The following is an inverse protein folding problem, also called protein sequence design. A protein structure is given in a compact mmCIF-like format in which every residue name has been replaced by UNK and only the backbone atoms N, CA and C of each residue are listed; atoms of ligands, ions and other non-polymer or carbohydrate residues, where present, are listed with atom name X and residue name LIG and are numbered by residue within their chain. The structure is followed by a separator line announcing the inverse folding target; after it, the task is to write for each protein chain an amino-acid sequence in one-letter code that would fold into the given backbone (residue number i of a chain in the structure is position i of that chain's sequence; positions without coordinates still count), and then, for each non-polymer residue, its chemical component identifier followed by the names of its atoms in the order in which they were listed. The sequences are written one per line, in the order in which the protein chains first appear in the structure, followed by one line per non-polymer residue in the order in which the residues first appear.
data_IF_378037932457
#
_entry.id   IF_378037932457
#
_cell.length_a   1.000
_cell.length_b   1.000
_cell.length_c   1.000
_cell.angle_alpha   90.00
_cell.angle_beta   90.00
_cell.angle_gamma   90.00
#
_symmetry.space_group_name_H-M   'P 1'
#
loop_
_entity.id
_entity.type
_entity.pdbx_description
1 polymer ?
#
# COMPACT_ATOMS: atom_id res chain seq x y z
N UNK A 1 9.78 31.25 -13.85
CA UNK A 1 9.24 29.32 -14.39
C UNK A 1 8.33 29.30 -13.51
N UNK A 2 7.16 29.04 -14.55
CA UNK A 2 6.19 28.45 -13.74
C UNK A 2 5.43 26.69 -13.75
N UNK A 3 4.89 25.90 -12.12
CA UNK A 3 4.82 24.48 -12.84
C UNK A 3 3.44 25.16 -12.68
N UNK A 4 2.70 24.42 -14.02
CA UNK A 4 1.22 24.42 -14.59
C UNK A 4 0.76 22.67 -14.16
N UNK A 5 0.13 22.51 -13.11
CA UNK A 5 -0.71 21.57 -12.59
C UNK A 5 -1.94 21.50 -13.44
N UNK A 6 -2.08 20.36 -14.07
CA UNK A 6 -3.52 20.49 -15.04
C UNK A 6 -3.75 18.87 -14.22
N UNK A 7 -5.37 18.95 -14.35
CA UNK A 7 -6.37 17.67 -13.57
C UNK A 7 -7.03 17.22 -15.28
N UNK A 8 -7.08 15.74 -15.12
CA UNK A 8 -7.98 15.05 -15.69
C UNK A 8 -9.09 14.73 -14.89
N UNK A 9 -10.67 14.51 -15.84
CA UNK A 9 -11.57 14.67 -15.44
C UNK A 9 -12.13 13.95 -14.41
N UNK A 10 -11.39 12.74 -13.80
CA UNK A 10 -11.24 11.68 -13.23
C UNK A 10 -11.11 11.58 -11.93
N UNK A 11 -9.13 13.06 -11.59
CA UNK A 11 -9.01 13.27 -10.14
C UNK A 11 -10.10 13.76 -9.97
N UNK A 12 -10.12 13.57 -8.51
CA UNK A 12 -11.04 14.40 -7.44
C UNK A 12 -10.18 16.06 -7.52
N UNK A 13 -11.34 16.66 -7.83
CA UNK A 13 -11.24 17.90 -7.36
C UNK A 13 -10.92 18.70 -6.29
N UNK A 14 -11.55 18.11 -5.11
CA UNK A 14 -11.03 18.09 -3.55
C UNK A 14 -9.63 17.63 -3.09
N UNK A 15 -9.45 16.58 -3.91
CA UNK A 15 -7.89 15.95 -3.64
C UNK A 15 -6.71 17.30 -3.99
N UNK A 16 -6.86 17.22 -5.87
CA UNK A 16 -6.28 18.40 -6.46
C UNK A 16 -6.16 19.98 -5.78
N UNK A 17 -7.27 20.29 -5.29
CA UNK A 17 -7.23 21.43 -4.37
C UNK A 17 -6.36 21.56 -3.23
N UNK A 18 -6.33 20.43 -2.59
CA UNK A 18 -5.36 20.28 -1.40
C UNK A 18 -3.95 19.70 -1.68
N UNK A 19 -3.60 19.27 -2.81
CA UNK A 19 -2.10 18.72 -3.45
C UNK A 19 -1.78 20.23 -3.86
N UNK A 20 -2.54 21.34 -4.35
CA UNK A 20 -2.46 22.56 -4.37
C UNK A 20 -1.55 23.24 -3.47
N UNK A 21 -2.41 23.25 -2.23
CA UNK A 21 -2.17 24.04 -0.80
C UNK A 21 -0.82 23.19 -0.43
N UNK A 22 -0.71 22.13 -0.66
CA UNK A 22 0.85 21.37 0.06
C UNK A 22 2.13 22.01 -0.82
N UNK A 23 1.81 21.96 -1.81
CA UNK A 23 3.11 22.63 -2.95
C UNK A 23 3.58 24.40 -2.89
N UNK A 24 2.55 24.40 -2.22
CA UNK A 24 2.63 26.31 -2.62
C UNK A 24 3.03 26.44 -1.31
N UNK A 25 2.83 25.69 -0.17
CA UNK A 25 3.34 26.31 1.43
C UNK A 25 4.89 26.81 1.29
N UNK A 26 5.86 26.05 0.24
CA UNK A 26 6.75 26.41 0.12
C UNK A 26 7.22 27.72 -0.50
N UNK A 27 7.99 29.05 -0.20
CA UNK A 27 8.29 30.52 -1.17
C UNK A 27 9.35 29.86 -1.66
N UNK A 28 9.44 30.40 -2.88
CA UNK A 28 10.59 30.78 -3.46
C UNK A 28 10.47 31.12 -5.14
N UNK A 29 11.33 30.92 -6.31
CA UNK A 29 11.21 31.01 -7.42
C UNK A 29 10.27 30.19 -8.45
N UNK A 30 9.93 29.49 -7.55
CA UNK A 30 8.75 28.49 -8.47
C UNK A 30 7.54 29.13 -8.22
N UNK A 31 6.44 29.22 -8.90
CA UNK A 31 5.48 28.90 -8.97
C UNK A 31 4.13 28.24 -9.55
N UNK A 32 3.88 27.21 -8.38
CA UNK A 32 2.97 26.53 -8.80
C UNK A 32 1.04 26.09 -9.23
N UNK A 33 1.10 26.83 -10.31
CA UNK A 33 -0.14 26.81 -10.98
C UNK A 33 -1.13 26.04 -11.26
N UNK A 34 -2.50 26.24 -11.07
CA UNK A 34 -3.17 25.96 -11.64
C UNK A 34 -4.47 25.59 -12.71
N UNK A 35 -4.28 25.03 -13.16
CA UNK A 35 -5.32 24.89 -14.91
C UNK A 35 -7.00 25.43 -13.78
N UNK A 36 -7.34 26.68 -14.63
CA UNK A 36 -8.64 27.33 -14.60
C UNK A 36 -9.76 26.31 -15.02
N UNK A 37 -9.98 25.21 -15.60
CA UNK A 37 -10.29 24.59 -16.90
C UNK A 37 -10.22 23.73 -16.83
N UNK A 38 -10.51 22.14 -16.40
CA UNK A 38 -11.24 20.89 -16.42
C UNK A 38 -11.54 20.14 -17.51
N UNK A 39 -12.35 21.45 -18.85
CA UNK A 39 -12.78 20.81 -19.87
C UNK A 39 -11.57 20.81 -20.66
N UNK A 40 -10.28 21.02 -21.10
CA UNK A 40 -9.53 20.51 -21.81
C UNK A 40 -9.25 19.16 -22.30
N UNK A 41 -9.18 18.46 -21.18
CA UNK A 41 -8.53 17.41 -20.67
C UNK A 41 -9.56 15.83 -20.65
N UNK A 42 -10.93 15.99 -20.51
CA UNK A 42 -12.13 15.12 -20.31
C UNK A 42 -11.88 14.50 -21.76
N UNK A 43 -12.07 15.30 -23.31
CA UNK A 43 -12.01 14.99 -24.58
C UNK A 43 -10.92 13.95 -25.08
N UNK A 44 -9.21 14.32 -24.56
CA UNK A 44 -7.97 13.96 -24.88
C UNK A 44 -8.23 12.67 -24.37
N UNK A 45 -8.52 11.85 -23.30
CA UNK A 45 -8.34 10.84 -22.73
C UNK A 45 -9.44 9.84 -22.95
N UNK A 46 -10.52 10.11 -23.46
CA UNK A 46 -11.26 8.72 -24.29
C UNK A 46 -10.20 7.99 -25.05
N UNK A 47 -9.43 6.97 -24.05
CA UNK A 47 -9.09 6.11 -24.88
C UNK A 47 -10.20 4.88 -25.68
N UNK A 48 -9.81 4.28 -26.51
CA UNK A 48 -10.25 2.96 -27.16
C UNK A 48 -9.06 2.13 -26.45
N UNK A 49 -9.80 1.25 -26.51
CA UNK A 49 -8.70 -0.24 -26.19
C UNK A 49 -8.13 -0.76 -27.04
N UNK A 50 -6.80 -0.44 -27.92
CA UNK A 50 -5.76 -0.98 -28.80
C UNK A 50 -6.07 -2.33 -28.73
N UNK A 51 -5.83 -3.01 -29.54
CA UNK A 51 -6.51 -4.54 -29.71
C UNK A 51 -4.83 -4.75 -29.64
N UNK A 52 -4.81 -6.04 -29.25
CA UNK A 52 -2.91 -6.43 -28.98
C UNK A 52 -2.06 -6.55 -29.61
N UNK A 53 -2.67 -6.49 -31.23
CA UNK A 53 -1.18 -6.04 -32.35
C UNK A 53 -1.19 -4.69 -32.95
N UNK A 54 -1.70 -3.58 -31.72
CA UNK A 54 -0.93 -1.95 -32.22
C UNK A 54 -0.23 -2.23 -30.92
N UNK A 55 -0.06 -3.14 -29.74
CA UNK A 55 1.03 -3.14 -28.77
C UNK A 55 1.88 -3.72 -29.49
N UNK A 56 2.13 -4.50 -30.11
CA UNK A 56 3.47 -4.93 -31.13
C UNK A 56 4.09 -4.28 -31.60
N UNK A 57 3.35 -3.20 -32.55
CA UNK A 57 3.68 -1.99 -33.47
C UNK A 57 4.35 -0.76 -32.67
N UNK A 58 3.82 -0.75 -31.58
CA UNK A 58 4.95 0.26 -30.89
C UNK A 58 6.27 0.29 -30.74
N UNK A 59 7.19 -0.10 -31.31
CA UNK A 59 8.46 -0.94 -31.17
C UNK A 59 9.11 0.46 -31.56
N UNK A 60 8.92 1.80 -31.43
CA UNK A 60 9.53 2.39 -31.86
C UNK A 60 10.02 3.51 -30.75
N UNK A 61 9.56 3.49 -29.65
CA UNK A 61 9.79 3.44 -28.79
C UNK A 61 11.97 3.11 -28.48
N UNK A 62 12.65 3.93 -27.73
CA UNK A 62 13.58 3.53 -27.66
C UNK A 62 13.98 2.41 -26.67
N UNK A 63 14.20 0.83 -27.18
CA UNK A 63 14.56 -0.21 -26.65
C UNK A 63 14.98 0.01 -25.04
N UNK A 64 14.73 0.51 -24.54
CA UNK A 64 14.98 -0.02 -22.69
C UNK A 64 14.30 -0.94 -22.50
N UNK A 65 15.50 -1.72 -21.95
CA UNK A 65 15.98 -2.95 -22.46
C UNK A 65 14.39 -3.95 -21.46
N UNK A 66 13.64 -4.50 -22.28
CA UNK A 66 12.49 -4.64 -22.23
C UNK A 66 12.41 -6.21 -21.36
N UNK A 67 13.77 -6.75 -20.98
CA UNK A 67 14.31 -8.14 -20.44
C UNK A 67 13.51 -8.02 -19.13
N UNK A 68 13.12 -6.50 -18.50
CA UNK A 68 12.92 -6.38 -17.06
C UNK A 68 11.84 -6.52 -17.18
N UNK A 69 10.37 -6.09 -18.01
CA UNK A 69 9.59 -6.39 -18.62
C UNK A 69 8.99 -8.15 -18.39
N UNK A 70 9.93 -8.91 -18.92
CA UNK A 70 9.48 -10.15 -19.03
C UNK A 70 10.19 -11.03 -18.37
N UNK A 71 11.08 -10.32 -17.22
CA UNK A 71 11.43 -11.06 -15.89
C UNK A 71 10.52 -10.94 -14.86
N UNK A 72 9.33 -9.93 -14.34
CA UNK A 72 8.42 -9.48 -13.55
C UNK A 72 7.37 -10.54 -14.14
N UNK A 73 7.15 -11.01 -15.39
CA UNK A 73 5.87 -12.11 -15.63
C UNK A 73 6.72 -13.32 -15.38
N UNK A 74 7.48 -13.62 -15.24
CA UNK A 74 8.73 -14.73 -14.54
C UNK A 74 8.36 -15.18 -13.13
N UNK A 75 8.46 -14.10 -12.37
CA UNK A 75 8.55 -14.41 -11.19
C UNK A 75 7.39 -14.53 -10.69
N UNK A 76 6.19 -13.80 -11.19
CA UNK A 76 4.97 -14.23 -11.05
C UNK A 76 4.45 -15.63 -11.14
N UNK A 77 5.50 -16.34 -12.13
CA UNK A 77 4.65 -17.46 -12.07
C UNK A 77 5.10 -18.81 -11.90
N UNK A 78 5.93 -18.77 -10.62
CA UNK A 78 6.37 -19.78 -9.44
C UNK A 78 5.92 -19.71 -8.44
N UNK A 79 5.18 -20.77 -8.22
CA UNK A 79 4.50 -20.87 -6.76
C UNK A 79 3.45 -20.07 -6.39
N UNK A 80 2.01 -20.45 -7.22
CA UNK A 80 0.92 -20.87 -6.77
C UNK A 80 0.17 -21.42 -7.59
N UNK A 81 -0.46 -22.58 -6.68
CA UNK A 81 -1.69 -23.56 -7.23
C UNK A 81 -2.75 -22.75 -6.34
N UNK A 82 -2.76 -21.22 -6.51
CA UNK A 82 -4.27 -20.62 -6.44
C UNK A 82 -4.84 -20.44 -7.58
N UNK A 83 -6.32 -20.28 -7.33
CA UNK A 83 -7.11 -19.65 -8.41
C UNK A 83 -7.14 -18.29 -9.25
N UNK A 84 -6.61 -18.15 -10.69
CA UNK A 84 -6.56 -17.33 -11.43
C UNK A 84 -8.17 -16.24 -10.45
N UNK A 85 -7.91 -15.00 -9.77
CA UNK A 85 -9.00 -14.39 -9.58
C UNK A 85 -8.61 -13.53 -10.70
N UNK A 86 -9.16 -13.87 -12.04
CA UNK A 86 -9.51 -13.18 -13.06
C UNK A 86 -10.51 -11.54 -12.65
N UNK A 87 -10.12 -10.64 -12.39
CA UNK A 87 -10.83 -9.49 -11.94
C UNK A 87 -11.44 -9.39 -13.08
N UNK A 88 -12.67 -9.42 -13.19
CA UNK A 88 -13.51 -9.18 -13.93
C UNK A 88 -13.51 -7.63 -14.71
N UNK A 89 -13.17 -6.72 -14.46
CA UNK A 89 -12.56 -5.45 -14.60
C UNK A 89 -11.40 -5.52 -15.67
N UNK A 90 -11.24 -5.33 -17.03
CA UNK A 90 -10.40 -5.08 -17.42
C UNK A 90 -10.06 -2.88 -17.30
N UNK A 91 -9.16 -2.83 -16.76
CA UNK A 91 -9.02 -1.14 -16.28
C UNK A 91 -8.40 -0.83 -18.05
N UNK A 92 -8.89 -0.13 -18.41
CA UNK A 92 -8.34 0.65 -19.54
C UNK A 92 -7.34 1.06 -19.31
N UNK A 93 -6.31 1.09 -19.84
CA UNK A 93 -4.55 1.95 -20.07
C UNK A 93 -4.64 2.62 -20.48
N UNK A 94 -4.11 4.00 -20.54
CA UNK A 94 -3.63 4.82 -21.33
C UNK A 94 -2.42 4.61 -21.72
N UNK A 95 -2.27 4.88 -23.09
CA UNK A 95 -0.54 5.35 -23.77
C UNK A 95 0.14 6.79 -23.44
N UNK A 96 1.11 6.47 -22.62
CA UNK A 96 1.44 7.89 -22.52
C UNK A 96 1.55 9.19 -23.59
N UNK A 97 1.33 8.56 -24.78
CA UNK A 97 1.67 9.41 -25.63
C UNK A 97 0.10 10.86 -25.51
N UNK A 98 -0.99 9.73 -25.00
CA UNK A 98 -2.11 10.81 -24.69
C UNK A 98 -1.79 11.67 -23.78
N UNK A 99 -1.76 11.35 -22.82
CA UNK A 99 -1.08 12.87 -21.30
C UNK A 99 -0.16 13.37 -22.18
N UNK A 100 0.83 12.97 -22.55
CA UNK A 100 1.62 14.45 -23.01
C UNK A 100 1.37 15.32 -24.12
N UNK A 101 0.27 14.39 -25.16
CA UNK A 101 -0.29 15.57 -26.02
C UNK A 101 -1.51 16.45 -25.44
N UNK A 102 -2.13 15.81 -24.18
CA UNK A 102 -3.07 16.96 -23.27
C UNK A 102 -1.91 17.99 -22.90
N UNK A 103 -0.76 17.45 -22.14
CA UNK A 103 0.40 18.36 -21.74
C UNK A 103 0.49 19.35 -23.07
N UNK A 104 0.98 19.44 -23.95
CA UNK A 104 1.33 19.68 -25.43
C UNK A 104 0.09 20.83 -25.70
N UNK A 105 -0.88 20.26 -25.70
CA UNK A 105 -2.18 20.94 -25.74
C UNK A 105 -2.45 22.29 -24.71
N UNK A 106 -2.44 21.79 -23.62
CA UNK A 106 -2.31 23.08 -22.96
C UNK A 106 -1.77 24.38 -22.87
N UNK A 107 -0.61 23.72 -23.12
CA UNK A 107 0.78 24.40 -23.79
C UNK A 107 0.84 25.30 -24.44
N UNK A 108 0.35 24.55 -25.80
CA UNK A 108 0.02 25.40 -27.01
C UNK A 108 -1.32 26.62 -26.45
N UNK A 109 -2.64 26.03 -26.14
CA UNK A 109 -3.77 26.93 -26.08
C UNK A 109 -3.07 28.28 -25.11
N UNK A 110 -2.41 27.92 -24.17
CA UNK A 110 -1.86 28.94 -23.14
C UNK A 110 -0.82 29.85 -23.56
N UNK A 111 -0.48 29.34 -24.29
CA UNK A 111 1.28 30.12 -25.30
C UNK A 111 2.17 30.11 -23.88
N UNK A 112 2.39 29.17 -23.28
CA UNK A 112 3.36 29.20 -22.46
C UNK A 112 4.47 29.21 -22.67
N UNK A 113 5.97 30.05 -22.00
CA UNK A 113 7.18 30.08 -22.35
C UNK A 113 7.29 29.01 -21.98
N UNK A 114 8.71 28.61 -22.96
CA UNK A 114 9.55 27.37 -23.12
C UNK A 114 9.87 26.84 -21.71
N UNK A 115 10.38 27.62 -20.88
CA UNK A 115 11.11 27.16 -19.71
C UNK A 115 10.06 27.10 -18.90
N UNK A 116 8.73 26.81 -18.60
CA UNK A 116 7.89 26.93 -17.87
C UNK A 116 7.72 24.94 -17.93
N UNK A 117 7.15 24.43 -16.75
CA UNK A 117 7.11 22.97 -17.08
C UNK A 117 5.14 22.85 -16.81
N UNK A 118 5.07 21.71 -17.50
CA UNK A 118 3.57 21.15 -17.43
C UNK A 118 3.29 19.99 -16.72
N UNK A 119 2.70 19.63 -15.70
CA UNK A 119 2.05 17.74 -14.91
C UNK A 119 0.89 17.82 -14.77
N UNK A 120 0.14 16.60 -15.27
CA UNK A 120 -1.06 16.02 -15.58
C UNK A 120 -0.82 15.16 -14.27
N UNK A 121 -2.02 15.31 -13.76
CA UNK A 121 -2.47 14.87 -12.22
C UNK A 121 -4.04 13.60 -12.89
N UNK A 122 -3.83 12.65 -12.52
CA UNK A 122 -4.90 11.68 -13.08
C UNK A 122 -4.86 10.66 -12.86
N UNK A 123 -5.94 9.91 -12.51
CA UNK A 123 -6.30 8.93 -12.20
C UNK A 123 -6.22 7.19 -13.29
N UNK A 124 -6.46 7.57 -14.18
CA UNK A 124 -6.41 6.76 -15.64
C UNK A 124 -4.56 6.10 -15.36
N UNK A 125 -5.81 4.43 -15.60
CA UNK A 125 -4.03 3.92 -15.18
C UNK A 125 -3.02 3.80 -16.98
N UNK A 126 -1.91 3.79 -16.65
CA UNK A 126 -1.12 3.53 -17.69
C UNK A 126 -0.50 2.74 -18.37
N UNK A 127 -0.11 2.54 -19.44
CA UNK A 127 0.43 1.21 -20.05
C UNK A 127 1.80 0.65 -19.68
N UNK A 128 2.34 1.43 -19.07
CA UNK A 128 3.77 0.84 -18.37
C UNK A 128 3.36 0.61 -17.02
N UNK A 129 2.31 1.07 -15.93
CA UNK A 129 2.02 0.81 -14.78
C UNK A 129 2.87 1.74 -13.75
N UNK A 130 3.02 3.07 -14.60
CA UNK A 130 4.23 3.58 -13.29
C UNK A 130 3.47 4.67 -12.47
N UNK A 131 4.07 5.30 -11.24
CA UNK A 131 3.75 6.09 -10.73
C UNK A 131 3.61 7.65 -11.57
N UNK A 132 4.44 7.86 -12.79
CA UNK A 132 4.51 8.89 -13.42
C UNK A 132 5.97 9.09 -14.29
N UNK A 133 5.85 9.78 -15.44
CA UNK A 133 6.52 10.05 -16.45
C UNK A 133 6.83 10.99 -17.13
N UNK A 134 7.76 11.28 -18.05
CA UNK A 134 8.26 12.89 -18.71
C UNK A 134 7.96 12.27 -20.13
N UNK A 135 8.01 13.35 -20.88
CA UNK A 135 8.08 13.49 -22.75
C UNK A 135 9.44 13.57 -22.62
N UNK A 136 9.24 13.36 -24.02
CA UNK A 136 11.19 13.94 -24.57
C UNK A 136 11.80 14.96 -24.35
N UNK A 137 11.11 16.22 -24.28
CA UNK A 137 11.75 16.93 -24.06
C UNK A 137 11.69 17.77 -22.33
N UNK A 138 11.47 16.97 -21.53
CA UNK A 138 11.40 16.87 -20.32
C UNK A 138 10.71 18.40 -20.00
N UNK A 139 9.33 18.93 -20.68
CA UNK A 139 8.60 19.67 -20.31
C UNK A 139 7.25 19.18 -19.66
N UNK A 140 7.31 17.77 -20.43
CA UNK A 140 5.92 17.12 -19.90
C UNK A 140 5.66 16.35 -19.18
N UNK A 141 4.93 16.56 -17.91
CA UNK A 141 4.99 14.69 -17.02
C UNK A 141 3.28 14.49 -16.83
N UNK A 142 3.63 13.14 -16.53
CA UNK A 142 1.90 12.83 -16.23
C UNK A 142 2.80 12.28 -14.58
N UNK A 143 1.51 12.31 -13.62
CA UNK A 143 1.43 11.42 -12.29
C UNK A 143 0.09 10.88 -12.21
N UNK A 144 0.16 9.20 -12.10
CA UNK A 144 -0.93 8.39 -11.63
C UNK A 144 -1.52 8.77 -10.19
N UNK A 145 -2.42 9.35 -10.22
CA UNK A 145 -2.89 9.93 -8.34
C UNK A 145 -3.58 8.76 -7.45
N UNK A 146 -4.40 7.69 -8.49
CA UNK A 146 -5.01 6.68 -7.61
C UNK A 146 -4.06 5.56 -7.52
N UNK A 147 -4.91 4.98 -6.01
CA UNK A 147 -4.20 3.37 -5.31
C UNK A 147 -3.13 3.63 -4.67
N UNK A 148 -2.96 4.77 -4.05
CA UNK A 148 -1.95 5.07 -3.11
C UNK A 148 -1.90 4.31 -1.71
N UNK A 149 -3.77 3.90 -1.48
CA UNK A 149 -3.65 3.33 -0.55
C UNK A 149 -3.29 1.89 -0.30
N UNK A 150 -3.15 1.22 -1.33
CA UNK A 150 -1.86 0.04 -1.33
C UNK A 150 -0.55 0.30 -0.89
N UNK A 151 -0.22 1.42 -0.58
CA UNK A 151 0.99 1.99 -0.63
C UNK A 151 1.31 2.04 0.76
N UNK A 152 0.49 3.21 1.47
CA UNK A 152 0.51 3.82 2.52
C UNK A 152 -1.19 3.75 3.08
N UNK A 153 -1.14 3.02 4.26
CA UNK A 153 -1.90 2.57 4.65
C UNK A 153 -2.40 3.86 5.65
N UNK A 154 -3.74 4.22 5.41
CA UNK A 154 -4.39 5.24 6.65
C UNK A 154 -2.88 7.38 6.17
N UNK A 155 -2.55 7.23 5.64
CA UNK A 155 -1.84 8.56 4.56
C UNK A 155 -3.01 8.98 4.09
N UNK A 156 -3.10 10.29 3.72
CA UNK A 156 -3.97 10.60 2.82
C UNK A 156 -3.03 10.89 1.96
N UNK A 157 -3.57 10.69 0.15
CA UNK A 157 -3.10 10.86 -1.03
C UNK A 157 -2.64 11.97 -1.57
N UNK A 158 -2.90 13.11 -0.83
CA UNK A 158 -2.27 13.79 -1.40
C UNK A 158 -0.83 14.23 -1.22
N UNK A 159 -0.30 14.06 0.20
CA UNK A 159 1.04 13.86 0.27
C UNK A 159 1.93 12.85 -0.69
N UNK A 160 1.77 11.24 -1.48
CA UNK A 160 2.31 10.96 -2.05
C UNK A 160 2.08 11.89 -3.55
N UNK A 161 1.04 12.06 -3.85
CA UNK A 161 1.00 13.02 -5.21
C UNK A 161 2.02 14.25 -4.80
N UNK A 162 1.64 14.96 -3.91
CA UNK A 162 2.58 16.08 -3.88
C UNK A 162 4.22 16.07 -4.04
N UNK A 163 4.45 15.07 -3.05
CA UNK A 163 6.36 14.28 -3.41
C UNK A 163 6.15 14.10 -4.96
N UNK A 164 5.67 13.05 -5.78
CA UNK A 164 5.59 12.99 -6.94
C UNK A 164 5.82 14.46 -7.65
N UNK A 165 4.81 15.10 -7.93
CA UNK A 165 5.00 17.07 -8.04
C UNK A 165 6.33 17.46 -8.11
N UNK A 166 6.76 17.20 -6.35
CA UNK A 166 7.85 18.17 -5.91
C UNK A 166 9.07 17.55 -6.96
N UNK A 167 9.13 15.84 -7.14
CA UNK A 167 10.32 14.67 -7.67
C UNK A 167 10.64 14.88 -8.66
N UNK A 168 9.14 15.07 -9.76
CA UNK A 168 9.35 14.97 -11.03
C UNK A 168 9.79 16.48 -11.57
N UNK A 169 9.36 17.81 -10.63
CA UNK A 169 9.73 19.11 -11.26
C UNK A 169 11.21 19.19 -10.74
N UNK A 170 12.08 18.54 -10.13
CA UNK A 170 13.46 18.22 -9.63
C UNK A 170 13.93 17.84 -10.93
N UNK A 171 12.87 16.35 -11.56
CA UNK A 171 14.01 15.69 -12.40
C UNK A 171 14.05 16.23 -13.58
N UNK A 172 12.89 17.25 -14.06
CA UNK A 172 12.72 18.08 -15.35
C UNK A 172 13.53 19.10 -15.49
N UNK A 173 13.59 19.67 -14.12
CA UNK A 173 15.06 20.65 -14.37
C UNK A 173 16.56 20.52 -14.49
N UNK A 174 16.90 19.03 -13.85
CA UNK A 174 18.26 18.35 -14.02
C UNK A 174 18.49 17.93 -15.33
N UNK A 175 17.07 17.13 -15.54
CA UNK A 175 17.75 16.60 -16.88
C UNK A 175 16.86 16.99 -18.75
N UNK A 176 17.87 16.94 -19.18
CA UNK A 176 17.89 17.93 -20.34
C UNK A 176 17.24 17.56 -21.44
N UNK A 177 17.52 15.78 -21.37
CA UNK A 177 17.02 14.86 -22.64
C UNK A 177 16.79 13.56 -21.92
N UNK A 178 15.08 12.48 -22.42
CA UNK A 178 14.84 11.59 -21.60
C UNK A 178 15.61 10.73 -22.03
N UNK A 179 16.60 10.63 -22.68
CA UNK A 179 17.63 9.75 -23.32
C UNK A 179 18.33 9.52 -22.37
N UNK A 180 19.03 11.01 -21.42
CA UNK A 180 19.79 10.85 -20.26
C UNK A 180 19.43 10.24 -18.86
N UNK A 181 17.96 9.97 -19.01
CA UNK A 181 17.22 9.70 -17.61
C UNK A 181 18.09 8.56 -17.03
N UNK A 182 18.21 7.25 -17.94
CA UNK A 182 18.99 6.05 -17.20
C UNK A 182 19.88 6.48 -16.66
N UNK A 183 20.80 7.43 -16.88
CA UNK A 183 21.99 7.83 -16.35
C UNK A 183 21.86 8.58 -14.58
N UNK A 184 20.38 8.82 -14.31
CA UNK A 184 19.77 9.54 -13.49
C UNK A 184 19.00 8.49 -12.44
N UNK A 185 18.80 7.46 -12.48
CA UNK A 185 18.15 6.51 -11.51
C UNK A 185 19.22 5.63 -10.60
N UNK A 186 18.35 4.98 -9.69
CA UNK A 186 18.92 4.14 -8.95
C UNK A 186 18.14 2.88 -8.86
N UNK A 187 18.88 1.73 -9.15
CA UNK A 187 18.10 0.55 -9.51
C UNK A 187 18.18 0.07 -8.41
N UNK A 188 19.10 -0.22 -7.52
CA UNK A 188 18.82 -0.01 -5.82
C UNK A 188 18.68 1.00 -5.42
N UNK A 189 17.35 0.28 -4.56
CA UNK A 189 17.04 1.89 -3.05
C UNK A 189 17.69 1.90 -2.75
N UNK A 190 17.68 3.27 -2.40
CA UNK A 190 18.57 4.01 -1.61
C UNK A 190 18.21 5.07 -0.65
N UNK A 191 16.55 5.18 -1.09
CA UNK A 191 15.88 5.86 0.00
C UNK A 191 15.67 7.18 -1.16
N UNK A 192 16.69 7.66 -2.15
CA UNK A 192 16.60 9.08 -3.11
C UNK A 192 15.57 8.96 -3.75
N UNK A 193 15.31 10.04 -4.46
CA UNK A 193 13.62 10.75 -4.91
C UNK A 193 14.19 10.27 -6.18
N UNK A 194 15.33 9.79 -6.42
CA UNK A 194 15.99 9.16 -8.20
C UNK A 194 15.57 7.50 -8.16
N UNK A 195 15.44 7.02 -7.15
CA UNK A 195 15.29 5.19 -6.91
C UNK A 195 14.34 4.88 -8.01
N UNK A 196 14.40 4.28 -8.92
CA UNK A 196 13.61 3.37 -9.44
C UNK A 196 12.94 2.48 -9.18
N UNK A 197 11.56 2.62 -8.53
CA UNK A 197 11.07 1.46 -8.16
C UNK A 197 10.73 0.71 -8.90
N UNK A 198 11.54 -0.68 -9.27
CA UNK A 198 10.99 -1.67 -10.01
C UNK A 198 9.84 -2.63 -9.19
N UNK A 199 9.84 -2.74 -7.81
CA UNK A 199 8.97 -3.47 -7.15
C UNK A 199 8.45 -2.03 -6.51
N UNK A 200 7.10 -1.84 -6.72
CA UNK A 200 6.54 -0.62 -6.55
C UNK A 200 6.24 -0.43 -4.68
N UNK A 201 6.25 -1.56 -4.22
CA UNK A 201 6.68 -1.46 -2.63
C UNK A 201 8.17 -0.47 -1.96
N UNK A 202 8.76 -0.44 -3.21
CA UNK A 202 10.40 0.47 -2.67
C UNK A 202 9.68 1.89 -2.90
N UNK A 203 8.37 2.19 -3.26
CA UNK A 203 7.63 3.69 -3.19
C UNK A 203 7.84 4.36 -1.88
N UNK A 204 7.65 3.15 -0.82
CA UNK A 204 7.52 3.39 0.57
C UNK A 204 8.53 4.23 0.97
N UNK A 205 9.57 3.64 0.74
CA UNK A 205 10.95 3.51 1.23
C UNK A 205 11.53 5.04 0.94
N UNK A 206 11.40 5.10 -0.39
CA UNK A 206 11.64 6.49 -1.48
C UNK A 206 11.06 7.65 -1.03
N UNK A 207 9.57 7.37 -1.02
CA UNK A 207 9.18 8.63 -0.05
C UNK A 207 9.02 9.12 1.39
N UNK A 208 9.12 7.86 2.20
CA UNK A 208 9.64 8.30 4.00
C UNK A 208 11.21 8.82 3.85
N UNK A 209 11.73 8.55 3.07
CA UNK A 209 13.36 9.31 3.12
C UNK A 209 13.12 10.21 2.67
N UNK A 210 12.27 10.79 1.38
CA UNK A 210 12.58 12.14 0.91
C UNK A 210 13.63 12.60 0.48
N UNK A 211 14.68 11.61 -0.24
CA UNK A 211 16.22 12.03 0.35
C UNK A 211 16.57 12.36 -0.94
N UNK A 212 17.51 13.28 -1.39
CA UNK A 212 18.48 13.21 -2.47
C UNK A 212 19.95 12.93 -2.19
N UNK A 213 20.82 11.64 -2.83
CA UNK A 213 21.68 10.97 -2.00
C UNK A 213 23.30 11.92 -2.75
N UNK A 214 24.32 11.79 -2.27
CA UNK A 214 25.21 12.60 -2.68
C UNK A 214 25.59 12.54 -4.25
N UNK A 215 25.33 11.87 -4.65
CA UNK A 215 25.44 11.51 -6.03
C UNK A 215 24.53 12.77 -6.90
N UNK A 216 23.39 12.34 -6.30
CA UNK A 216 22.25 13.90 -7.22
C UNK A 216 22.44 14.69 -6.68
N UNK A 217 23.02 15.44 -5.72
CA UNK A 217 23.35 16.00 -4.38
C UNK A 217 24.06 17.16 -5.61
N UNK A 218 25.69 16.07 -6.58
CA UNK A 218 26.40 16.03 -7.02
C UNK A 218 25.89 16.65 -8.62
N UNK A 219 24.87 16.01 -8.93
CA UNK A 219 23.91 16.32 -10.33
C UNK A 219 23.17 17.93 -10.52
N UNK A 220 22.29 18.10 -8.84
CA UNK A 220 21.97 19.07 -8.79
C UNK A 220 22.77 20.49 -8.53
N UNK A 221 24.28 20.33 -8.10
CA UNK A 221 25.04 21.79 -8.26
C UNK A 221 26.04 21.57 -9.31
N UNK A 222 26.00 20.48 -10.13
CA UNK A 222 25.99 20.83 -11.64
C UNK A 222 25.63 21.32 -12.34
N UNK A 223 24.08 21.48 -12.12
CA UNK A 223 23.32 21.92 -12.94
C UNK A 223 23.29 23.05 -13.11
N UNK A 224 22.63 24.11 -14.40
CA UNK A 224 22.87 25.32 -14.08
C UNK A 224 21.69 26.31 -13.54
N UNK A 225 21.04 25.58 -12.83
CA UNK A 225 19.30 25.94 -12.01
C UNK A 225 19.96 26.69 -10.87
N UNK A 226 19.05 27.53 -10.70
CA UNK A 226 18.96 28.95 -9.87
C UNK A 226 19.23 28.00 -8.26
N UNK A 227 19.98 28.18 -7.04
CA UNK A 227 20.60 27.49 -6.01
C UNK A 227 18.75 27.57 -5.22
N UNK A 228 18.09 28.71 -5.42
CA UNK A 228 17.00 29.47 -4.86
C UNK A 228 15.75 28.43 -5.15
N UNK A 229 15.83 27.98 -6.23
CA UNK A 229 15.11 27.04 -6.83
C UNK A 229 14.86 25.46 -6.49
N UNK A 230 16.04 25.16 -6.13
CA UNK A 230 16.64 23.90 -5.62
C UNK A 230 16.60 24.05 -4.13
N UNK A 231 16.38 25.33 -3.60
CA UNK A 231 16.33 25.55 -1.69
C UNK A 231 14.86 25.34 -1.76
N UNK A 232 13.97 25.86 -2.73
CA UNK A 232 12.72 25.27 -2.07
C UNK A 232 12.10 24.62 -2.87
N UNK A 233 12.66 23.45 -3.43
CA UNK A 233 12.16 22.15 -3.73
C UNK A 233 12.92 21.44 -3.19
N UNK A 234 14.12 21.09 -2.25
CA UNK A 234 14.10 20.57 -0.69
C UNK A 234 13.54 20.83 -0.29
N UNK A 235 13.37 22.62 0.23
CA UNK A 235 12.18 22.69 2.02
C UNK A 235 10.53 21.78 1.41
N UNK A 236 10.56 21.52 0.27
CA UNK A 236 9.34 20.86 -0.09
C UNK A 236 9.34 19.31 0.23
N UNK A 237 9.89 18.92 -0.15
CA UNK A 237 10.80 17.17 0.28
C UNK A 237 10.99 17.17 1.32
N UNK A 238 11.64 17.60 1.88
CA UNK A 238 11.94 17.46 3.79
C UNK A 238 10.32 18.24 3.85
N UNK A 239 9.49 19.04 3.56
CA UNK A 239 8.16 18.97 4.36
C UNK A 239 7.17 18.41 4.21
N UNK A 240 7.24 17.83 3.31
CA UNK A 240 6.32 16.03 2.43
C UNK A 240 7.01 14.87 3.73
N UNK A 241 8.10 15.22 3.27
CA UNK A 241 8.84 13.88 4.53
C UNK A 241 8.24 14.12 6.08
N UNK A 242 8.32 15.03 6.47
CA UNK A 242 7.17 15.03 7.93
C UNK A 242 6.30 14.44 7.97
N UNK A 243 5.21 14.41 6.61
CA UNK A 243 3.72 13.95 6.81
C UNK A 243 4.16 12.54 6.43
N UNK A 244 5.03 11.95 6.38
CA UNK A 244 5.55 10.23 5.88
C UNK A 244 5.78 9.74 6.91
N UNK A 245 6.68 10.82 8.35
CA UNK A 245 7.56 10.30 9.10
C UNK A 245 6.47 10.44 10.24
N UNK A 246 5.23 11.24 10.64
CA UNK A 246 4.16 11.37 11.40
C UNK A 246 3.08 11.02 10.97
N UNK A 247 3.40 9.88 10.07
CA UNK A 247 2.02 8.61 10.62
C UNK A 247 2.88 7.74 11.50
N UNK A 248 1.39 7.69 12.57
CA UNK A 248 2.24 7.73 13.85
C UNK A 248 2.72 6.07 13.55
N UNK A 249 3.69 5.58 13.56
CA UNK A 249 4.50 3.71 14.05
C UNK A 249 3.32 2.97 14.67
N UNK A 250 2.97 3.92 15.87
CA UNK A 250 1.52 3.61 16.37
C UNK A 250 0.18 3.32 15.46
N UNK A 251 -0.18 3.58 14.45
CA UNK A 251 -1.54 3.57 13.85
C UNK A 251 -0.97 2.35 12.95
N UNK A 252 0.25 2.58 12.24
CA UNK A 252 0.53 0.85 11.57
C UNK A 252 0.85 -0.61 12.68
N UNK A 253 1.17 -0.21 13.59
CA UNK A 253 1.09 -1.13 14.54
C UNK A 253 -0.27 -1.22 14.92
N UNK A 254 -0.83 -0.95 15.61
CA UNK A 254 -2.25 -0.85 16.35
C UNK A 254 -3.67 -1.07 15.07
N UNK A 255 -3.44 -0.95 13.61
CA UNK A 255 -4.46 -2.05 13.09
C UNK A 255 -4.07 -3.86 12.97
N UNK A 256 -5.41 -4.32 13.11
CA UNK A 256 -5.21 -5.47 13.16
C UNK A 256 -5.14 -5.97 11.70
N UNK A 257 -4.73 -7.34 11.65
CA UNK A 257 -4.06 -7.84 10.30
C UNK A 257 -4.84 -9.45 10.19
N UNK A 258 -4.74 -9.80 9.22
CA UNK A 258 -5.42 -11.12 9.07
C UNK A 258 -4.78 -11.89 10.03
N UNK A 259 -6.01 -13.07 10.98
CA UNK A 259 -5.46 -13.91 11.62
C UNK A 259 -6.40 -15.22 10.10
N UNK A 260 -5.02 -16.08 10.10
CA UNK A 260 -5.05 -17.12 9.19
C UNK A 260 -5.29 -18.48 10.02
N UNK A 261 -6.35 -19.68 9.99
CA UNK A 261 -6.64 -20.67 10.56
C UNK A 261 -6.18 -21.42 9.52
N UNK A 262 -5.22 -22.40 9.07
CA UNK A 262 -4.97 -23.28 8.21
C UNK A 262 -4.76 -24.95 8.40
N UNK A 263 -4.64 -25.55 7.65
CA UNK A 263 -4.61 -27.03 8.20
C UNK A 263 -5.54 -27.82 8.85
N UNK A 264 -5.24 -29.40 8.56
CA UNK A 264 -6.13 -30.18 9.62
C UNK A 264 -5.80 -30.10 10.75
N UNK A 265 -4.79 -29.79 11.64
CA UNK A 265 -4.43 -29.44 12.88
C UNK A 265 -5.14 -28.09 13.13
N UNK A 266 -5.80 -26.62 12.22
CA UNK A 266 -5.82 -25.37 12.98
C UNK A 266 -4.56 -24.82 13.08
N UNK A 267 -3.58 -24.59 12.41
CA UNK A 267 -2.74 -23.95 13.01
C UNK A 267 -3.20 -22.52 12.53
N UNK A 268 -2.60 -21.72 13.57
CA UNK A 268 -2.85 -19.76 13.76
C UNK A 268 -1.68 -19.29 13.45
N UNK A 269 -2.07 -18.60 11.91
CA UNK A 269 -0.80 -18.03 11.30
C UNK A 269 -0.93 -16.31 11.71
N UNK A 270 -0.17 -15.34 11.53
CA UNK A 270 -0.42 -14.26 11.51
C UNK A 270 0.49 -13.54 10.25
N UNK A 271 0.11 -13.34 8.97
CA UNK A 271 0.43 -13.36 7.85
C UNK A 271 1.10 -11.65 7.96
N UNK A 272 0.77 -10.71 7.76
CA UNK A 272 1.34 -9.45 7.54
C UNK A 272 2.32 -9.60 8.95
N UNK A 273 2.23 -10.41 9.90
CA UNK A 273 4.06 -10.10 11.05
C UNK A 273 4.91 -11.26 10.35
N UNK A 274 5.10 -11.64 9.44
CA UNK A 274 5.87 -12.64 8.96
C UNK A 274 5.92 -14.29 9.12
N UNK A 275 4.27 -14.43 8.74
CA UNK A 275 3.80 -15.70 8.94
C UNK A 275 4.10 -15.78 10.18
N UNK A 276 4.07 -15.63 11.56
CA UNK A 276 4.29 -15.80 12.86
C UNK A 276 3.33 -17.04 13.07
N UNK A 277 3.67 -18.24 13.65
CA UNK A 277 2.61 -19.00 14.46
C UNK A 277 2.59 -18.70 15.76
N UNK A 278 1.15 -18.84 16.58
CA UNK A 278 0.64 -18.87 17.52
C UNK A 278 0.67 -20.38 18.09
N UNK A 279 1.48 -20.63 18.92
CA UNK A 279 1.80 -22.03 19.67
C UNK A 279 1.14 -22.21 20.68
N UNK A 280 -0.70 -22.37 20.69
CA UNK A 280 -1.48 -23.30 21.87
C UNK A 280 -1.33 -24.29 21.55
N UNK A 281 -1.49 -24.91 23.04
CA UNK A 281 -1.53 -26.38 22.98
C UNK A 281 -2.78 -26.35 22.52
N UNK A 282 -3.18 -27.93 22.17
CA UNK A 282 -4.68 -28.36 21.92
C UNK A 282 -5.91 -28.02 22.58
N UNK A 283 -5.47 -27.69 24.14
CA UNK A 283 -7.21 -27.33 24.90
C UNK A 283 -7.06 -25.86 24.52
N UNK A 284 -6.02 -24.86 24.72
CA UNK A 284 -6.08 -23.39 24.11
C UNK A 284 -6.21 -23.42 22.73
N UNK A 285 -6.00 -23.98 21.63
CA UNK A 285 -6.43 -23.82 20.33
C UNK A 285 -7.63 -24.05 20.09
N UNK A 286 -8.38 -24.59 21.23
CA UNK A 286 -9.88 -25.22 20.47
C UNK A 286 -10.54 -24.03 21.12
N UNK A 287 -10.39 -23.55 22.77
CA UNK A 287 -10.94 -22.26 22.98
C UNK A 287 -10.68 -20.71 22.28
N UNK A 288 -9.15 -20.90 21.66
CA UNK A 288 -9.01 -19.52 20.55
C UNK A 288 -9.56 -19.60 19.34
N UNK A 289 -9.56 -20.70 18.79
CA UNK A 289 -10.67 -21.37 17.68
C UNK A 289 -12.11 -20.87 17.54
N UNK A 290 -12.41 -21.23 18.50
CA UNK A 290 -14.17 -21.30 18.86
C UNK A 290 -14.41 -19.63 19.47
N UNK A 291 -13.39 -18.68 19.77
CA UNK A 291 -14.16 -17.39 19.82
C UNK A 291 -13.53 -16.66 18.19
N UNK A 292 -12.57 -17.23 17.53
CA UNK A 292 -12.40 -16.96 16.33
C UNK A 292 -14.05 -16.96 15.54
N UNK A 293 -14.56 -17.95 15.80
CA UNK A 293 -15.94 -18.31 15.32
C UNK A 293 -17.01 -17.75 15.21
N UNK A 294 -17.24 -17.00 16.44
CA UNK A 294 -17.63 -16.31 17.51
C UNK A 294 -17.25 -14.77 17.61
N UNK A 295 -17.40 -14.14 16.10
CA UNK A 295 -16.97 -12.83 16.13
C UNK A 295 -18.06 -11.91 17.61
N UNK A 296 -19.42 -12.13 16.99
CA UNK A 296 -20.24 -11.69 18.18
C UNK A 296 -20.32 -11.63 19.75
N UNK A 297 -18.92 -12.65 20.00
CA UNK A 297 -18.65 -12.89 21.25
C UNK A 297 -19.91 -13.88 22.19
N UNK A 298 -19.61 -14.60 23.16
CA UNK A 298 -20.48 -15.74 23.54
C UNK A 298 -19.99 -15.13 25.28
N UNK A 299 -20.95 -15.21 26.13
CA UNK A 299 -20.60 -15.10 27.57
C UNK A 299 -20.06 -16.70 28.50
N UNK A 300 -19.11 -16.46 29.43
CA UNK A 300 -18.52 -17.54 29.92
C UNK A 300 -19.26 -18.48 30.33
N UNK A 301 -20.09 -18.30 30.62
CA UNK A 301 -21.59 -19.13 31.60
C UNK A 301 -21.93 -19.85 30.05
N UNK A 302 -22.04 -19.25 29.18
CA UNK A 302 -22.68 -20.12 28.17
C UNK A 302 -21.83 -20.41 27.38
N UNK A 303 -20.88 -20.73 27.75
CA UNK A 303 -19.97 -22.33 27.07
C UNK A 303 -19.85 -23.79 26.97
N UNK A 304 -20.71 -23.79 28.18
CA UNK A 304 -21.18 -25.06 28.51
C UNK A 304 -22.32 -25.60 26.75
N UNK A 305 -23.15 -24.62 26.49
CA UNK A 305 -23.76 -25.03 25.97
C UNK A 305 -23.33 -25.07 24.66
N UNK A 306 -22.04 -24.80 24.29
CA UNK A 306 -21.08 -25.14 23.32
C UNK A 306 -20.26 -26.03 23.46
N UNK A 307 -20.12 -26.71 24.39
CA UNK A 307 -19.54 -28.19 24.68
C UNK A 307 -19.35 -29.04 23.77
N UNK A 308 -19.91 -28.99 23.10
CA UNK A 308 -20.23 -29.97 21.49
C UNK A 308 -18.98 -29.85 20.59
N UNK A 309 -19.10 -27.77 20.42
CA UNK A 309 -18.45 -27.52 19.33
C UNK A 309 -16.67 -27.43 19.48
N UNK A 310 -16.89 -26.92 21.12
CA UNK A 310 -15.25 -27.35 21.76
C UNK A 310 -15.11 -28.16 21.76
N UNK A 311 -15.56 -29.31 21.88
CA UNK A 311 -14.97 -30.55 22.18
C UNK A 311 -14.86 -31.19 21.45
N UNK A 312 -15.35 -30.69 20.21
CA UNK A 312 -15.02 -31.48 18.76
C UNK A 312 -13.78 -30.71 18.09
N UNK A 313 -13.66 -29.55 18.74
CA UNK A 313 -12.07 -28.53 18.41
C UNK A 313 -11.16 -29.39 19.27
N UNK A 314 -11.27 -29.80 20.24
CA UNK A 314 -10.00 -30.06 21.26
C UNK A 314 -9.90 -31.56 20.94
N UNK A 315 -10.75 -32.45 20.46
CA UNK A 315 -10.77 -33.68 19.93
C UNK A 315 -9.75 -34.14 18.88
N UNK A 316 -9.83 -32.87 17.60
CA UNK A 316 -9.44 -32.73 16.66
C UNK A 316 -7.75 -32.62 16.57
N UNK A 317 -7.50 -30.84 17.82
CA UNK A 317 -6.31 -31.21 17.95
C UNK A 317 -5.42 -31.86 18.86
N UNK A 318 -5.97 -32.39 19.35
CA UNK A 318 -5.57 -33.42 20.40
C UNK A 318 -4.89 -35.06 19.75
N UNK A 319 -3.54 -35.04 19.96
CA UNK A 319 -3.11 -36.54 19.40
C UNK A 319 -2.60 -37.15 20.77
N UNK A 320 -2.78 -36.53 21.68
CA UNK A 320 -2.55 -37.62 22.87
C UNK A 320 -3.49 -37.80 24.01
N UNK A 321 -4.41 -38.86 24.85
CA UNK A 321 -5.09 -38.79 25.73
C UNK A 321 -6.60 -39.45 25.27
N UNK A 322 -6.35 -40.52 26.14
CA UNK A 322 -7.72 -40.84 25.75
C UNK A 322 -9.14 -40.34 25.62
N UNK A 323 -10.23 -40.76 24.91
CA UNK A 323 -11.53 -39.68 24.86
C UNK A 323 -12.39 -39.37 26.66
N UNK A 324 -11.62 -40.44 27.46
CA UNK A 324 -12.31 -39.91 28.66
C UNK A 324 -11.29 -38.97 29.20
N UNK A 325 -10.04 -38.39 28.87
CA UNK A 325 -9.18 -37.68 29.26
C UNK A 325 -9.43 -36.31 28.98
N UNK A 326 -9.63 -36.13 27.79
CA UNK A 326 -10.40 -34.72 27.28
C UNK A 326 -11.75 -34.85 27.73
N UNK A 327 -12.61 -35.60 27.80
CA UNK A 327 -13.95 -35.48 28.08
C UNK A 327 -13.97 -34.55 30.27
N UNK A 328 -12.79 -35.38 30.63
CA UNK A 328 -12.96 -35.02 31.86
C UNK A 328 -12.25 -33.53 31.73
N UNK A 329 -11.19 -33.15 31.04
CA UNK A 329 -10.30 -31.96 30.98
C UNK A 329 -11.35 -30.76 30.40
N UNK A 330 -12.58 -31.24 29.71
CA UNK A 330 -13.33 -30.53 29.03
C UNK A 330 -14.34 -29.88 30.25
N UNK A 331 -14.71 -31.02 30.90
CA UNK A 331 -15.69 -30.87 32.25
C UNK A 331 -15.20 -29.80 33.49
N UNK A 332 -13.83 -30.08 34.26
CA UNK A 332 -12.87 -29.26 34.53
C UNK A 332 -12.77 -27.88 33.68
N UNK A 333 -13.11 -27.44 32.18
CA UNK A 333 -12.88 -26.63 31.95
C UNK A 333 -13.96 -25.68 31.43
N UNK A 334 -15.14 -26.22 31.61
CA UNK A 334 -17.03 -25.47 31.46
C UNK A 334 -17.20 -25.42 32.53
N UNK A 335 -16.86 -26.31 34.07
CA UNK A 335 -17.43 -25.86 35.04
C UNK A 335 -17.16 -24.25 35.60
N UNK A 336 -18.74 -23.97 35.64
CA UNK A 336 -18.49 -22.30 36.18
C UNK A 336 -17.56 -22.21 37.52
N UNK A 337 -17.61 -23.60 38.22
CA UNK A 337 -17.45 -23.13 40.00
C UNK A 337 -16.00 -23.55 39.66
N UNK A 338 -15.57 -23.58 38.71
CA UNK A 338 -13.86 -24.63 38.51
C UNK A 338 -13.20 -22.56 37.86
N UNK A 339 -11.90 -22.47 38.07
CA UNK A 339 -11.11 -21.06 37.85
C UNK A 339 -10.42 -21.57 36.30
N UNK A 340 -10.47 -23.10 35.96
CA UNK A 340 -9.57 -23.61 34.81
C UNK A 340 -10.37 -22.63 33.67
N UNK A 341 -11.27 -22.33 33.70
CA UNK A 341 -11.08 -21.01 32.07
C UNK A 341 -10.29 -19.67 32.03
N UNK A 342 -10.47 -19.32 33.13
CA UNK A 342 -10.12 -18.23 33.13
C UNK A 342 -8.71 -18.73 33.60
N UNK A 343 -8.08 -19.26 33.83
CA UNK A 343 -6.35 -19.31 33.91
C UNK A 343 -6.11 -20.25 32.51
N UNK A 344 -6.87 -20.31 31.31
CA UNK A 344 -6.81 -20.86 30.19
C UNK A 344 -6.78 -19.52 29.61
N UNK A 345 -7.50 -18.73 29.99
CA UNK A 345 -7.62 -17.18 29.30
C UNK A 345 -6.49 -16.53 29.24
N UNK A 346 -6.50 -16.38 30.53
CA UNK A 346 -5.16 -15.45 30.83
C UNK A 346 -3.66 -16.73 30.07
N UNK A 347 -3.35 -17.80 30.02
CA UNK A 347 -2.73 -17.97 29.39
C UNK A 347 -2.20 -17.74 28.39
N UNK A 348 -3.48 -18.49 27.40
CA UNK A 348 -3.68 -17.69 25.90
C UNK A 348 -3.23 -16.24 25.39
N UNK A 349 -3.98 -15.24 26.60
CA UNK A 349 -3.53 -13.62 26.62
C UNK A 349 -1.45 -13.35 26.81
N UNK A 350 -1.52 -14.35 27.13
CA UNK A 350 0.48 -14.21 27.89
C UNK A 350 0.98 -14.80 26.41
N UNK A 351 0.57 -16.01 26.16
CA UNK A 351 1.24 -16.61 24.84
C UNK A 351 1.21 -15.69 23.59
N UNK A 352 0.00 -15.04 23.42
CA UNK A 352 -0.44 -13.48 21.99
C UNK A 352 0.45 -12.58 22.68
N UNK A 353 0.53 -12.17 23.84
CA UNK A 353 1.57 -11.06 24.21
C UNK A 353 3.04 -11.36 23.89
N UNK A 354 3.11 -12.64 24.47
CA UNK A 354 4.72 -13.24 24.17
C UNK A 354 5.04 -13.00 22.63
N UNK A 355 4.25 -13.58 21.63
CA UNK A 355 4.47 -13.86 20.33
C UNK A 355 4.34 -12.74 19.53
N UNK A 356 3.40 -11.50 19.47
CA UNK A 356 2.97 -10.49 19.01
C UNK A 356 3.52 -9.10 19.65
N UNK A 357 3.79 -9.24 20.96
CA UNK A 357 4.31 -8.20 21.41
C UNK A 357 3.21 -7.16 22.14
N UNK A 358 3.36 -6.10 23.11
CA UNK A 358 2.30 -5.69 23.71
C UNK A 358 1.86 -4.61 23.18
N UNK A 359 2.39 -4.24 22.01
CA UNK A 359 1.34 -2.93 20.87
C UNK A 359 0.63 -4.08 20.00
N UNK A 360 0.90 -4.97 19.42
CA UNK A 360 -0.24 -5.96 18.71
C UNK A 360 -1.20 -6.47 19.28
N UNK A 361 -0.92 -7.35 20.36
CA UNK A 361 -1.53 -8.22 20.98
C UNK A 361 -2.94 -8.35 21.30
N UNK A 362 -3.44 -6.56 21.98
CA UNK A 362 -4.46 -6.60 22.25
C UNK A 362 -5.90 -6.68 21.18
N UNK A 363 -5.37 -6.40 19.69
CA UNK A 363 -6.03 -6.47 18.87
C UNK A 363 -6.61 -8.50 19.01
N UNK A 364 -5.34 -8.78 19.24
CA UNK A 364 -5.68 -10.22 19.03
C UNK A 364 -5.86 -11.78 20.75
N UNK A 365 -6.38 -10.76 21.48
CA UNK A 365 -6.65 -11.16 22.38
C UNK A 365 -7.69 -11.57 23.05
N UNK A 366 -8.71 -12.67 23.52
CA UNK A 366 -10.19 -13.13 24.04
C UNK A 366 -9.90 -11.64 24.97
N UNK A 367 -11.02 -10.71 24.83
CA UNK A 367 -11.40 -9.38 25.98
C UNK A 367 -13.20 -9.70 26.31
N UNK A 368 -13.12 -9.19 27.32
CA UNK A 368 -14.63 -9.29 28.34
C UNK A 368 -14.70 -8.83 29.31
N UNK A 369 -16.07 -8.56 29.79
CA UNK A 369 -15.89 -8.22 31.29
C UNK A 369 -16.62 -9.34 32.04
N UNK A 370 -16.89 -9.46 33.00
CA UNK A 370 -17.68 -10.30 33.85
C UNK A 370 -19.52 -9.92 33.66
N UNK A 371 -20.10 -10.69 33.22
CA UNK A 371 -21.66 -10.74 32.70
C UNK A 371 -21.51 -9.99 31.22
N UNK A 372 -20.40 -9.95 30.16
CA UNK A 372 -20.89 -8.96 29.15
C UNK A 372 -20.24 -10.78 28.32
N UNK A 373 -20.06 -10.39 27.01
CA UNK A 373 -19.72 -11.51 25.98
C UNK A 373 -18.48 -11.32 26.05
N UNK A 374 -17.85 -12.35 26.20
CA UNK A 374 -15.88 -12.55 25.34
C UNK A 374 -16.02 -12.33 24.19
N UNK A 375 -14.87 -12.13 23.70
CA UNK A 375 -14.66 -12.22 21.92
C UNK A 375 -13.43 -11.54 22.22
N UNK A 376 -13.05 -11.62 20.60
CA UNK A 376 -11.40 -11.23 19.98
C UNK A 376 -12.07 -9.92 19.36
N UNK A 377 -11.31 -8.75 19.58
CA UNK A 377 -11.86 -7.75 18.88
C UNK A 377 -11.33 -7.49 17.31
N UNK A 378 -11.59 -8.40 16.09
CA UNK A 378 -11.11 -8.34 15.25
C UNK A 378 -12.50 -8.66 14.44
N UNK A 379 -12.32 -7.94 13.48
CA UNK A 379 -13.23 -7.61 12.58
C UNK A 379 -13.44 -9.17 11.60
N UNK A 380 -14.67 -9.72 11.45
CA UNK A 380 -14.72 -10.93 10.87
C UNK A 380 -14.37 -11.51 9.66
N UNK A 381 -13.89 -9.97 8.76
CA UNK A 381 -13.41 -9.68 7.31
C UNK A 381 -11.78 -10.17 7.88
N UNK A 382 -11.53 -10.15 8.48
CA UNK A 382 -9.86 -10.18 9.06
C UNK A 382 -9.56 -11.86 9.23
N UNK A 383 -10.75 -12.54 9.67
CA UNK A 383 -10.20 -14.07 10.39
C UNK A 383 -10.85 -14.76 8.85
N UNK A 384 -9.64 -15.99 8.69
CA UNK A 384 -9.56 -16.52 7.65
C UNK A 384 -9.12 -18.07 7.62
N UNK A 385 -10.40 -19.11 8.10
CA UNK A 385 -10.34 -20.34 8.15
C UNK A 385 -10.36 -21.07 6.82
N UNK A 386 -9.58 -21.23 6.94
CA UNK A 386 -9.25 -22.26 5.35
C UNK A 386 -9.67 -23.67 5.84
N UNK A 387 -11.55 -23.58 5.06
CA UNK A 387 -11.91 -25.33 5.41
C UNK A 387 -11.40 -26.27 4.66
N UNK A 388 -10.66 -27.49 5.44
CA UNK A 388 -10.98 -28.52 4.81
C UNK A 388 -12.04 -29.00 5.70
N UNK A 389 -12.85 -29.24 5.53
CA UNK A 389 -14.06 -29.88 5.86
C UNK A 389 -13.95 -31.40 4.48
#
# INVERSE_FOLDING_TARGET
MNVHLIRSSDFSAQTYQSVLQIVRQYEGPIEFLASESDAFISNAIEVEIESKEAFEKAQDLPKMNMSIADDYRAEFSFHSNRPRFSFPFKTKRANWKHFFDACEYYRLARKLPPEDLVILLTDTANEANWFGGADKTMKNAFIHTADWHHYFDGLNERFPIAYEIIAWTIRMLIIKDHSEMPNYWHNEPRGCMSDFCQNKRQIVLKMRTADICMDCMKLLQSSKVDVRVFGQLIDALDGVRKYFLSIERSTFLNRPSTVLVSGYLHRIFFPAYGNLELNLNPKQRAIYCFFLRHPEGVRLVELVDHRSEIGALYHRFSNFGSIEEIEESLNLLLDPLDNNLNETLSRIRSIIKRTLGPRISPNYQIVGSRGEPYRINLDAELIQIESQL
#
